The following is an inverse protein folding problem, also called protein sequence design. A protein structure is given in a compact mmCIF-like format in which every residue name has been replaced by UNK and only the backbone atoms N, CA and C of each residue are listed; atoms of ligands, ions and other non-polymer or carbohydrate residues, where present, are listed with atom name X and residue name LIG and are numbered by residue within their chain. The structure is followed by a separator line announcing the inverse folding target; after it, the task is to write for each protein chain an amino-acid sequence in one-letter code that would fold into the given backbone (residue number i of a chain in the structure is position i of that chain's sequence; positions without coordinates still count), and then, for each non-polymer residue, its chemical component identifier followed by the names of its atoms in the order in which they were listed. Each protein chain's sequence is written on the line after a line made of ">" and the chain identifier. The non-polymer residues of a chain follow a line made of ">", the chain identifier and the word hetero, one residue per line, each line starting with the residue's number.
data_IF_997143406180
#
_entry.id   IF_997143406180
#
_cell.length_a   1.000
_cell.length_b   1.000
_cell.length_c   1.000
_cell.angle_alpha   90.00
_cell.angle_beta   90.00
_cell.angle_gamma   90.00
#
_symmetry.space_group_name_H-M   'P 1'
#
loop_
_entity.id
_entity.type
_entity.pdbx_description
1 polymer ?
#
# COMPACT_ATOMS: atom_id res chain seq x y z
N UNK A 1 -21.36 3.89 12.02
CA UNK A 1 -20.40 3.57 10.82
C UNK A 1 -19.67 2.03 11.91
N UNK A 2 -19.16 1.39 11.07
CA UNK A 2 -19.01 -0.41 11.28
C UNK A 2 -17.91 -0.76 10.33
N UNK A 3 -16.72 -0.73 10.39
CA UNK A 3 -15.66 -1.31 9.90
C UNK A 3 -15.68 -2.61 9.56
N UNK A 4 -16.11 -2.80 7.96
CA UNK A 4 -16.15 -4.38 8.05
C UNK A 4 -14.82 -4.75 7.23
N UNK A 5 -14.27 -6.46 8.36
CA UNK A 5 -13.00 -6.62 8.35
C UNK A 5 -12.71 -7.92 7.16
N UNK A 6 -11.48 -7.88 5.93
CA UNK A 6 -11.97 -8.35 5.08
C UNK A 6 -10.73 -9.19 5.12
N UNK A 7 -10.88 -10.46 5.19
CA UNK A 7 -10.09 -11.94 4.93
C UNK A 7 -9.93 -11.67 3.11
N UNK A 8 -8.60 -12.01 2.50
CA UNK A 8 -8.60 -12.34 1.43
C UNK A 8 -9.34 -13.12 0.77
N UNK A 9 -9.70 -13.47 -0.45
CA UNK A 9 -10.81 -14.38 -0.87
C UNK A 9 -9.49 -14.96 -2.12
N UNK A 10 -8.52 -14.49 -2.03
CA UNK A 10 -7.26 -15.24 -2.86
C UNK A 10 -6.15 -14.66 -1.89
N UNK A 11 -5.93 -15.55 -1.01
CA UNK A 11 -4.55 -15.43 -0.35
C UNK A 11 -3.72 -16.83 -0.63
N UNK A 12 -2.55 -17.23 -1.20
CA UNK A 12 -1.45 -18.04 -0.72
C UNK A 12 -0.52 -17.34 -0.38
N UNK A 13 0.39 -18.03 0.67
CA UNK A 13 1.14 -17.45 1.29
C UNK A 13 2.38 -16.59 0.50
N UNK A 14 2.46 -17.89 -0.64
CA UNK A 14 3.41 -17.90 -1.76
C UNK A 14 2.97 -16.98 -3.33
N UNK A 15 1.98 -16.82 -3.16
CA UNK A 15 1.52 -15.87 -4.22
C UNK A 15 1.85 -14.60 -4.08
N UNK A 16 2.13 -14.39 -5.49
CA UNK A 16 2.79 -13.00 -5.55
C UNK A 16 1.42 -11.75 -5.57
N UNK A 17 0.30 -11.83 -5.58
CA UNK A 17 -1.28 -11.60 -5.68
C UNK A 17 -1.98 -11.75 -5.40
N UNK A 18 -2.50 -11.10 -4.38
CA UNK A 18 -3.73 -10.77 -3.06
C UNK A 18 -4.87 -9.84 -3.47
N UNK A 19 -5.86 -10.68 -3.69
CA UNK A 19 -7.22 -10.10 -3.57
C UNK A 19 -8.32 -10.41 -2.57
N UNK A 20 -8.47 -9.36 -2.34
CA UNK A 20 -9.60 -8.17 -1.96
C UNK A 20 -11.29 -8.57 -2.56
N UNK A 21 -12.49 -9.21 -2.01
CA UNK A 21 -13.35 -8.86 -2.76
C UNK A 21 -14.38 -8.54 -1.75
N UNK A 22 -15.20 -8.07 -1.57
CA UNK A 22 -16.27 -7.04 -0.66
C UNK A 22 -17.53 -7.23 -1.84
N UNK A 23 -18.37 -7.90 -1.66
CA UNK A 23 -19.39 -7.73 -2.31
C UNK A 23 -20.49 -6.38 -1.51
N UNK A 24 -21.44 -5.90 -2.55
CA UNK A 24 -22.18 -5.21 -1.35
C UNK A 24 -23.22 -5.28 -1.46
N UNK A 25 -23.70 -6.59 -1.26
CA UNK A 25 -24.96 -6.95 -1.34
C UNK A 25 -25.81 -6.66 0.17
N UNK A 26 -26.54 -6.02 -0.10
CA UNK A 26 -27.59 -5.35 0.63
C UNK A 26 -27.62 -4.09 1.19
N UNK A 27 -27.99 -3.42 1.83
CA UNK A 27 -28.54 -1.98 2.14
C UNK A 27 -27.75 -0.91 2.36
N UNK A 28 -26.32 -1.23 2.35
CA UNK A 28 -25.42 -0.17 2.78
C UNK A 28 -24.10 0.17 2.09
N UNK A 29 -23.85 1.36 2.23
CA UNK A 29 -22.85 1.90 1.08
C UNK A 29 -20.82 1.68 1.57
N UNK A 30 -20.31 2.04 1.20
CA UNK A 30 -19.10 1.71 1.19
C UNK A 30 -18.18 2.90 1.24
N UNK A 31 -17.13 3.43 2.33
CA UNK A 31 -16.42 4.53 2.22
C UNK A 31 -15.10 4.08 1.94
N UNK A 32 -14.58 4.72 0.80
CA UNK A 32 -12.87 4.46 0.74
C UNK A 32 -11.81 5.16 0.63
N UNK A 33 -12.51 6.64 1.45
CA UNK A 33 -11.59 7.46 1.92
C UNK A 33 -10.64 7.22 2.98
N UNK A 34 -10.83 6.11 3.69
CA UNK A 34 -9.50 5.18 4.77
C UNK A 34 -10.05 3.92 4.67
N UNK A 35 -9.59 3.10 3.61
CA UNK A 35 -8.90 1.68 3.55
C UNK A 35 -7.57 1.32 4.48
N UNK A 36 -8.18 0.68 5.17
CA UNK A 36 -6.57 0.28 5.82
C UNK A 36 -6.58 -1.78 6.01
N UNK A 37 -5.09 -1.37 5.79
CA UNK A 37 -4.16 -2.50 5.81
C UNK A 37 -3.92 -3.48 7.51
N UNK A 38 -4.37 -4.43 7.94
CA UNK A 38 -3.59 -5.00 8.76
C UNK A 38 -2.73 -5.94 8.25
N UNK A 39 -0.82 -6.07 8.27
CA UNK A 39 0.13 -7.32 7.44
C UNK A 39 0.51 -7.54 9.10
N UNK A 40 0.45 -9.38 9.01
CA UNK A 40 1.82 -9.82 9.78
C UNK A 40 2.56 -10.49 8.87
N UNK A 41 3.87 -9.89 9.02
CA UNK A 41 4.48 -9.83 7.84
C UNK A 41 6.44 -10.84 8.69
N UNK A 42 7.04 -11.91 8.22
CA UNK A 42 7.88 -11.92 8.81
C UNK A 42 9.28 -12.09 7.71
N UNK A 43 10.81 -11.72 7.84
CA UNK A 43 12.12 -11.79 7.46
C UNK A 43 12.35 -13.27 7.42
N UNK A 44 12.72 -13.79 6.76
CA UNK A 44 13.16 -15.50 6.02
C UNK A 44 14.17 -15.28 5.37
N UNK A 45 15.62 -15.86 5.61
CA UNK A 45 16.62 -15.78 4.63
C UNK A 45 16.51 -16.78 3.55
N UNK A 46 17.33 -16.78 2.75
CA UNK A 46 17.21 -17.36 1.20
C UNK A 46 16.96 -18.63 1.49
N UNK A 47 17.90 -19.83 2.26
CA UNK A 47 17.27 -20.94 2.66
C UNK A 47 16.35 -21.37 3.32
N UNK A 48 15.18 -20.10 3.78
CA UNK A 48 13.64 -20.25 4.60
C UNK A 48 14.38 -20.55 6.16
N UNK A 49 15.78 -20.30 6.27
CA UNK A 49 15.71 -20.36 7.40
C UNK A 49 15.37 -19.40 8.43
N UNK A 50 15.05 -19.21 9.55
CA UNK A 50 14.53 -18.01 10.69
C UNK A 50 15.54 -16.54 10.44
N UNK A 51 15.33 -15.56 10.24
CA UNK A 51 16.03 -14.47 10.66
C UNK A 51 16.16 -13.86 12.24
N UNK A 52 17.61 -13.44 12.12
CA UNK A 52 18.08 -13.40 13.75
C UNK A 52 18.52 -12.14 14.01
N UNK A 53 18.71 -11.44 14.82
CA UNK A 53 19.46 -10.53 15.42
C UNK A 53 20.86 -10.37 15.25
N UNK A 54 21.31 -11.05 14.07
CA UNK A 54 22.68 -10.73 13.59
C UNK A 54 22.73 -10.65 11.76
N UNK A 55 21.34 -11.09 11.55
CA UNK A 55 21.67 -10.32 10.23
C UNK A 55 21.08 -9.11 9.74
N UNK A 56 21.85 -8.85 9.07
CA UNK A 56 21.82 -7.21 8.69
C UNK A 56 20.82 -6.93 7.55
N UNK A 57 19.44 -7.23 7.64
CA UNK A 57 18.44 -6.87 6.61
C UNK A 57 17.30 -5.96 7.16
N UNK A 58 17.40 -4.94 6.71
CA UNK A 58 16.24 -3.68 7.31
C UNK A 58 15.05 -3.80 5.71
N UNK A 59 13.77 -3.80 6.37
CA UNK A 59 12.97 -3.37 5.56
C UNK A 59 13.01 -1.83 4.92
N UNK A 60 12.54 -1.87 3.59
CA UNK A 60 12.38 -0.29 2.68
C UNK A 60 11.82 0.80 3.62
N UNK A 61 11.40 1.61 3.33
CA UNK A 61 10.64 2.55 4.07
C UNK A 61 9.49 2.56 3.67
N UNK A 62 8.80 3.05 5.09
CA UNK A 62 6.87 2.54 4.41
C UNK A 62 6.60 0.79 3.81
N UNK A 63 7.10 0.17 4.91
CA UNK A 63 6.96 -1.09 4.41
C UNK A 63 5.28 -1.48 3.67
N UNK A 64 4.66 -1.30 4.69
CA UNK A 64 3.22 -1.39 4.72
C UNK A 64 2.60 -1.14 3.25
N UNK A 65 3.20 -0.12 2.41
CA UNK A 65 2.92 -0.07 1.28
C UNK A 65 3.75 -0.18 0.18
N UNK A 66 4.74 0.22 0.41
CA UNK A 66 5.89 -0.30 -0.34
C UNK A 66 5.93 -2.07 -1.03
N UNK A 67 5.85 -2.70 -0.03
CA UNK A 67 5.88 -3.87 -0.34
C UNK A 67 5.18 -4.42 -1.62
N UNK A 68 4.10 -3.82 -1.85
CA UNK A 68 3.30 -3.55 -3.25
C UNK A 68 4.25 -2.67 -4.55
N UNK A 69 3.89 -3.96 -5.53
CA UNK A 69 4.58 -3.18 -6.59
C UNK A 69 3.25 -2.01 -7.38
N UNK A 70 1.70 -2.95 -7.45
CA UNK A 70 1.02 -2.56 -8.19
C UNK A 70 -0.46 -2.86 -7.10
N UNK A 71 -1.36 -1.82 -7.29
CA UNK A 71 -2.59 -1.99 -6.57
C UNK A 71 -3.54 -1.49 -7.98
N UNK A 72 -4.45 -2.52 -7.75
CA UNK A 72 -5.82 -2.29 -8.87
C UNK A 72 -7.16 -2.68 -7.92
N UNK A 73 -7.96 -1.33 -8.39
CA UNK A 73 -9.50 -1.62 -8.05
C UNK A 73 -10.73 -2.01 -9.01
N UNK A 74 -11.32 -2.56 -8.60
CA UNK A 74 -12.11 -3.04 -9.62
C UNK A 74 -14.08 -2.80 -9.11
N UNK A 75 -14.98 -1.92 -9.63
CA UNK A 75 -15.99 -2.05 -9.14
C UNK A 75 -17.01 -2.89 -9.91
N UNK A 76 -18.07 -3.68 -9.68
CA UNK A 76 -18.73 -4.80 -10.76
C UNK A 76 -18.19 -5.37 -11.64
N UNK A 77 -16.84 -6.18 -11.38
CA UNK A 77 -16.03 -6.62 -12.25
C UNK A 77 -15.41 -5.57 -13.66
N UNK A 78 -15.36 -4.13 -13.30
CA UNK A 78 -14.08 -3.69 -13.79
C UNK A 78 -13.82 -2.65 -13.42
N UNK A 79 -12.24 -2.89 -13.56
CA UNK A 79 -11.21 -2.09 -13.16
C UNK A 79 -11.37 -0.51 -13.34
N UNK A 80 -11.40 0.38 -12.70
CA UNK A 80 -11.54 1.57 -12.25
C UNK A 80 -10.30 2.22 -12.04
N UNK A 81 -9.07 1.81 -11.17
CA UNK A 81 -7.99 2.48 -11.31
C UNK A 81 -6.90 1.13 -11.25
N UNK A 82 -5.96 1.77 -11.56
CA UNK A 82 -4.94 0.99 -12.23
C UNK A 82 -3.37 1.51 -11.59
N UNK A 83 -2.99 1.33 -10.48
CA UNK A 83 -1.73 2.28 -10.04
C UNK A 83 -0.64 1.21 -10.19
N UNK A 84 0.11 1.16 -11.90
CA UNK A 84 1.53 0.82 -11.57
C UNK A 84 2.74 1.54 -10.70
N UNK A 85 3.80 1.39 -10.38
CA UNK A 85 4.81 1.51 -9.29
C UNK A 85 3.74 1.62 -7.82
N UNK A 86 3.51 1.15 -7.61
CA UNK A 86 2.62 1.78 -6.40
C UNK A 86 3.27 1.77 -5.33
N UNK A 87 4.82 1.53 -4.89
CA UNK A 87 5.56 1.57 -4.31
C UNK A 87 5.95 2.62 -3.91
N UNK A 88 6.56 3.54 -5.28
CA UNK A 88 7.59 4.83 -5.33
C UNK A 88 6.42 5.70 -4.81
N UNK A 89 4.73 5.48 -5.62
CA UNK A 89 3.76 7.03 -5.47
C UNK A 89 3.91 6.48 -4.48
N UNK A 90 3.16 5.80 -3.46
CA UNK A 90 3.42 5.77 -2.31
C UNK A 90 4.02 6.40 -0.75
N UNK A 91 5.49 5.78 -1.33
CA UNK A 91 7.31 6.59 -0.78
C UNK A 91 6.45 8.08 -0.89
N UNK A 92 6.17 8.76 -1.79
CA UNK A 92 6.84 9.83 -2.74
C UNK A 92 5.49 10.56 -1.64
N UNK A 93 4.18 10.28 -1.90
CA UNK A 93 2.97 10.80 -1.16
C UNK A 93 3.67 10.94 0.01
N UNK A 94 3.58 9.62 0.96
CA UNK A 94 3.98 9.95 2.48
C UNK A 94 5.43 10.47 2.89
N UNK A 95 5.83 11.07 2.12
CA UNK A 95 7.16 11.81 2.00
C UNK A 95 6.52 13.48 2.30
N UNK A 96 5.72 13.64 1.33
CA UNK A 96 6.06 14.89 0.61
C UNK A 96 4.74 15.54 0.72
N UNK A 97 3.56 14.79 0.97
CA UNK A 97 2.31 15.49 1.33
C UNK A 97 1.89 14.63 2.88
N UNK A 98 2.77 13.89 3.86
CA UNK A 98 2.31 13.93 5.31
C UNK A 98 2.86 15.41 5.82
N UNK A 99 2.18 15.41 6.94
CA UNK A 99 2.73 16.46 7.73
C UNK A 99 3.76 15.51 8.89
N UNK A 100 4.35 15.98 9.08
CA UNK A 100 6.47 15.61 9.60
C UNK A 100 5.24 15.28 11.07
N UNK A 101 4.15 15.39 11.72
CA UNK A 101 3.44 14.84 12.94
C UNK A 101 2.90 13.44 12.41
N UNK A 102 2.28 13.36 11.52
CA UNK A 102 1.42 12.07 10.55
C UNK A 102 2.97 11.07 10.52
N UNK A 103 3.98 11.93 9.79
CA UNK A 103 5.08 10.95 9.33
C UNK A 103 5.85 10.11 10.77
N UNK A 104 5.98 10.82 12.00
CA UNK A 104 6.15 10.43 13.08
C UNK A 104 5.35 9.74 14.00
N UNK A 105 3.95 9.43 13.71
CA UNK A 105 2.89 9.45 14.79
C UNK A 105 2.36 8.11 13.41
N UNK A 106 1.28 7.97 13.24
CA UNK A 106 0.64 7.05 12.14
C UNK A 106 1.10 6.27 11.14
N UNK A 107 2.10 7.15 10.59
CA UNK A 107 3.17 6.47 9.14
C UNK A 107 4.01 5.29 10.13
N UNK A 108 4.29 5.69 11.45
CA UNK A 108 5.36 4.50 12.10
C UNK A 108 4.62 3.24 12.24
N UNK A 109 3.16 3.24 12.06
CA UNK A 109 2.86 1.76 12.01
C UNK A 109 2.90 1.08 10.49
N UNK A 110 2.96 1.70 9.92
CA UNK A 110 3.61 0.93 8.79
C UNK A 110 5.03 1.09 8.00
N UNK A 111 5.49 1.19 9.25
CA UNK A 111 6.94 1.78 9.16
C UNK A 111 7.59 2.34 8.27
N UNK A 112 7.30 3.42 8.20
CA UNK A 112 7.78 5.03 7.54
C UNK A 112 8.83 5.12 8.87
N UNK A 113 10.04 5.58 8.45
CA UNK A 113 11.12 5.98 9.03
C UNK A 113 11.69 7.09 8.21
N UNK A 114 11.82 8.35 8.25
CA UNK A 114 12.53 8.85 7.04
C UNK A 114 14.32 9.12 7.61
N UNK A 115 14.58 8.15 6.06
CA UNK A 115 15.76 8.48 5.88
C UNK A 115 16.32 9.64 6.09
N UNK A 116 18.07 9.51 6.13
CA UNK A 116 19.04 10.49 6.41
C UNK A 116 19.20 11.00 5.36
N UNK A 117 19.31 12.59 5.69
CA UNK A 117 19.60 13.19 3.88
C UNK A 117 21.28 13.33 3.82
N UNK A 118 21.34 12.90 2.40
CA UNK A 118 22.68 12.69 1.72
C UNK A 118 23.51 11.06 1.87
N UNK A 119 22.57 10.27 2.80
CA UNK A 119 22.71 8.99 3.26
C UNK A 119 21.65 8.06 2.68
N UNK A 120 20.53 8.08 1.96
CA UNK A 120 19.70 7.21 1.58
C UNK A 120 20.46 6.36 1.00
N UNK A 121 21.35 6.16 0.24
CA UNK A 121 22.10 4.75 0.03
C UNK A 121 22.81 3.94 0.75
N UNK A 122 22.99 4.50 1.60
CA UNK A 122 23.64 4.17 2.64
C UNK A 122 23.05 2.76 3.23
N UNK A 123 23.49 1.45 2.72
CA UNK A 123 22.91 0.42 3.39
C UNK A 123 23.83 -0.42 4.32
N UNK A 124 24.57 0.79 4.67
CA UNK A 124 25.27 0.37 6.73
C UNK A 124 24.57 0.12 7.60
N UNK A 125 24.36 -1.08 7.92
CA UNK A 125 23.45 -1.48 8.78
C UNK A 125 24.06 -1.54 10.10
N UNK A 126 25.73 -1.17 10.49
CA UNK A 126 25.84 -1.46 11.79
C UNK A 126 26.24 -0.41 12.27
N UNK A 127 26.88 -0.20 13.23
CA UNK A 127 26.74 1.65 14.13
C UNK A 127 27.49 2.22 13.51
N UNK A 128 28.15 1.98 12.15
CA UNK A 128 28.77 2.86 11.64
C UNK A 128 27.52 3.76 10.50
N UNK A 129 27.20 2.85 10.35
CA UNK A 129 26.24 3.78 9.08
C UNK A 129 25.43 4.80 9.06
N UNK A 130 25.03 5.61 7.98
CA UNK A 130 24.96 6.97 8.39
C UNK A 130 23.39 7.25 8.22
N UNK A 131 22.63 6.11 7.37
CA UNK A 131 21.27 6.08 7.16
C UNK A 131 20.41 5.89 9.23
N UNK A 132 19.96 6.59 9.10
CA UNK A 132 19.81 6.33 10.66
C UNK A 132 18.04 5.91 10.74
N UNK A 133 17.20 6.42 9.35
CA UNK A 133 15.74 5.76 8.74
C UNK A 133 16.12 3.98 9.39
N UNK A 134 16.97 3.93 8.08
CA UNK A 134 17.49 2.74 7.76
C UNK A 134 17.71 1.51 8.77
N UNK A 135 18.25 2.09 9.80
CA UNK A 135 18.62 1.38 11.21
C UNK A 135 17.61 1.58 11.94
N UNK A 136 16.68 2.26 12.00
CA UNK A 136 15.65 2.27 13.06
C UNK A 136 14.47 1.11 12.34
N UNK A 137 14.45 1.00 11.19
CA UNK A 137 13.82 0.31 10.71
C UNK A 137 13.89 -1.53 10.78
N UNK A 138 15.43 -1.43 11.15
CA UNK A 138 16.34 -2.71 11.51
C UNK A 138 15.56 -3.22 12.86
N UNK A 139 16.61 -2.07 13.59
CA UNK A 139 16.51 -2.39 15.05
C UNK A 139 14.42 -2.64 15.69
N UNK A 140 13.54 -2.45 14.47
CA UNK A 140 12.37 -2.76 14.71
C UNK A 140 11.75 -4.22 14.31
N UNK A 141 12.54 -5.01 13.53
CA UNK A 141 12.19 -5.87 12.96
C UNK A 141 13.12 -7.54 13.53
N UNK A 142 14.68 -7.01 13.73
CA UNK A 142 15.95 -8.18 14.39
C UNK A 142 15.89 -8.64 15.58
N UNK A 143 14.60 -8.56 16.36
CA UNK A 143 14.62 -9.29 17.13
C UNK A 143 13.09 -10.04 17.38
N UNK A 144 12.21 -9.94 16.20
CA UNK A 144 10.65 -9.98 16.38
C UNK A 144 10.79 -10.81 15.05
N UNK A 145 10.34 -12.44 15.05
CA UNK A 145 9.65 -13.35 14.41
C UNK A 145 8.98 -13.14 13.52
N UNK A 146 8.04 -12.56 13.72
CA UNK A 146 6.48 -12.12 12.91
C UNK A 146 6.63 -10.45 13.46
N UNK A 147 6.14 -9.46 12.60
CA UNK A 147 6.02 -8.43 13.21
C UNK A 147 4.83 -7.57 12.18
N UNK A 148 4.07 -6.71 12.78
CA UNK A 148 2.63 -6.18 12.65
C UNK A 148 2.84 -4.98 12.00
N UNK A 149 2.18 -4.68 10.89
CA UNK A 149 2.15 -3.00 10.58
C UNK A 149 0.67 -3.17 10.21
N UNK A 150 0.26 -1.83 10.71
CA UNK A 150 -0.78 -1.39 10.26
C UNK A 150 -1.31 0.07 9.64
N UNK A 151 -2.35 0.59 8.86
CA UNK A 151 -2.69 1.58 8.35
C UNK A 151 -2.80 1.78 7.31
N UNK A 152 -3.47 3.19 6.24
CA UNK A 152 -3.91 3.40 5.81
C UNK A 152 -3.36 2.85 4.23
N UNK A 153 -4.07 1.95 3.20
CA UNK A 153 -3.78 1.97 1.69
C UNK A 153 -3.97 2.75 1.00
N UNK A 154 -2.92 3.20 0.66
CA UNK A 154 -3.75 4.69 -0.53
C UNK A 154 -3.95 4.02 -1.44
N UNK A 155 -4.96 4.69 -1.82
CA UNK A 155 -5.76 4.29 -3.65
C UNK A 155 -5.89 5.70 -3.86
N UNK A 156 -6.25 5.55 -5.36
CA UNK A 156 -6.38 6.82 -6.07
C UNK A 156 -8.50 7.01 -5.73
N UNK A 157 -8.66 5.97 -5.46
CA UNK A 157 -10.56 5.76 -4.95
C UNK A 157 -10.48 6.31 -3.40
N UNK A 158 -9.93 6.84 -2.82
CA UNK A 158 -9.54 7.44 -1.58
C UNK A 158 -9.60 8.20 -1.04
N UNK A 159 -9.27 9.14 -2.66
CA UNK A 159 -9.58 10.68 -2.63
C UNK A 159 -10.30 11.40 -2.74
N UNK A 160 -11.41 10.32 -3.15
CA UNK A 160 -13.21 10.87 -3.32
C UNK A 160 -13.54 10.57 -1.90
N UNK A 161 -14.71 11.35 -1.47
CA UNK A 161 -15.39 11.56 -0.19
C UNK A 161 -16.61 11.11 -0.34
N UNK A 162 -17.43 10.88 -1.74
CA UNK A 162 -18.50 10.37 -1.48
C UNK A 162 -18.71 8.37 -1.64
N UNK A 163 -19.43 7.99 -0.68
CA UNK A 163 -20.13 7.17 -0.56
C UNK A 163 -20.31 5.78 -1.75
N UNK A 164 -19.33 4.83 -1.92
CA UNK A 164 -20.10 4.05 -3.43
C UNK A 164 -21.75 3.24 -3.19
N UNK A 165 -22.67 3.31 -3.59
CA UNK A 165 -23.85 3.38 -3.47
C UNK A 165 -23.83 1.28 -3.31
N UNK A 166 -25.12 1.61 -2.11
CA UNK A 166 -25.10 0.09 -2.47
C UNK A 166 -25.48 -0.98 -3.71
N UNK A 167 -25.61 -2.08 -3.56
CA UNK A 167 -25.06 -2.90 -4.73
C UNK A 167 -23.53 -2.62 -5.39
N UNK A 168 -22.99 -1.81 -5.09
CA UNK A 168 -20.94 -1.89 -5.38
C UNK A 168 -20.54 -2.78 -4.98
N UNK A 169 -20.20 -3.55 -5.57
CA UNK A 169 -19.24 -4.79 -4.95
C UNK A 169 -17.58 -4.62 -5.45
N UNK A 170 -16.39 -4.11 -4.55
CA UNK A 170 -15.16 -3.73 -4.43
C UNK A 170 -14.35 -4.81 -4.76
N UNK A 171 -13.78 -5.11 -6.00
CA UNK A 171 -12.21 -6.11 -5.63
C UNK A 171 -10.91 -4.91 -5.41
N UNK A 172 -10.29 -5.30 -4.90
CA UNK A 172 -9.08 -4.72 -4.61
C UNK A 172 -7.99 -5.89 -4.65
N UNK A 173 -6.89 -5.88 -5.98
CA UNK A 173 -5.66 -6.52 -5.86
C UNK A 173 -4.82 -5.51 -6.02
N UNK A 174 -3.43 -6.16 -4.94
CA UNK A 174 -2.22 -5.99 -4.62
C UNK A 174 -1.39 -7.29 -5.45
N UNK A 175 -0.29 -6.80 -6.13
CA UNK A 175 1.03 -7.44 -6.47
C UNK A 175 2.10 -7.19 -5.47
N UNK A 176 2.84 -8.33 -4.72
CA UNK A 176 3.55 -8.37 -4.42
C UNK A 176 4.91 -7.48 -5.09
N UNK A 177 5.99 -6.53 -4.54
CA UNK A 177 7.05 -6.19 -5.08
C UNK A 177 8.11 -7.54 -4.75
N UNK A 178 9.18 -7.48 -5.54
CA UNK A 178 10.39 -8.49 -5.15
C UNK A 178 10.74 -7.92 -4.08
N UNK A 179 11.42 -9.28 -3.13
CA UNK A 179 11.93 -9.13 -2.05
C UNK A 179 13.17 -8.38 -2.08
N UNK A 180 13.96 -7.99 -3.50
CA UNK A 180 15.20 -7.50 -3.24
C UNK A 180 14.35 -6.01 -3.53
N UNK A 181 13.55 -5.58 -3.85
CA UNK A 181 13.09 -4.28 -4.09
C UNK A 181 12.81 -3.86 -2.41
N UNK A 182 11.67 -4.93 -1.52
CA UNK A 182 11.00 -4.41 -0.54
C UNK A 182 11.89 -4.35 0.98
N UNK A 183 13.27 -5.44 0.40
CA UNK A 183 14.63 -5.13 1.90
C UNK A 183 16.01 -4.72 1.82
N UNK A 184 16.23 -4.09 2.37
CA UNK A 184 17.86 -3.82 2.17
C UNK A 184 18.72 -4.28 3.03
N UNK A 185 19.72 -4.93 2.61
CA UNK A 185 20.60 -5.96 3.01
C UNK A 185 22.05 -5.39 2.31
N UNK A 186 23.50 -5.60 2.75
CA UNK A 186 24.25 -5.04 2.27
C UNK A 186 24.82 -7.12 1.79
N UNK A 187 25.14 -7.56 2.12
CA UNK A 187 25.07 -9.20 2.34
C UNK A 187 24.15 -9.90 2.49
N UNK A 188 23.96 -11.09 1.48
CA UNK A 188 22.95 -12.65 1.86
C UNK A 188 21.70 -11.53 1.24
N UNK A 189 20.57 -12.86 0.97
CA UNK A 189 19.68 -12.81 0.48
C UNK A 189 17.92 -13.15 1.26
N UNK A 190 17.32 -12.41 1.45
CA UNK A 190 16.22 -12.47 2.31
C UNK A 190 14.92 -12.47 1.46
N UNK A 191 13.69 -13.30 2.54
CA UNK A 191 12.57 -13.31 1.81
C UNK A 191 11.30 -12.49 2.62
N UNK A 192 10.39 -11.68 2.36
CA UNK A 192 9.48 -11.13 3.03
C UNK A 192 8.41 -11.96 2.80
N UNK A 193 8.26 -12.55 4.00
CA UNK A 193 6.89 -13.82 3.92
C UNK A 193 5.90 -12.61 4.99
N UNK A 194 4.39 -13.09 3.95
CA UNK A 194 3.63 -12.54 4.52
C UNK A 194 2.68 -13.70 5.39
N UNK A 195 2.20 -13.62 6.43
CA UNK A 195 1.78 -14.67 7.52
C UNK A 195 0.11 -14.49 7.54
N UNK A 196 -0.23 -13.19 7.76
CA UNK A 196 -1.41 -12.43 7.71
C UNK A 196 -1.67 -11.32 7.19
N UNK A 197 -2.81 -11.54 6.04
CA UNK A 197 -3.23 -9.71 5.82
C UNK A 197 -4.93 -10.03 5.61
N UNK A 198 -5.64 -8.89 6.10
CA UNK A 198 -6.67 -7.93 6.28
C UNK A 198 -6.78 -6.73 5.73
N UNK A 199 -8.01 -6.18 5.01
CA UNK A 199 -8.28 -5.21 4.33
C UNK A 199 -9.62 -4.52 4.83
N UNK A 200 -9.18 -3.82 5.73
CA UNK A 200 -10.72 -2.80 6.08
C UNK A 200 -11.42 -1.81 5.48
N UNK A 201 -12.68 -2.28 5.20
CA UNK A 201 -12.94 -1.08 4.13
C UNK A 201 -14.80 -0.48 4.97
N UNK A 202 -15.09 1.37 5.37
CA UNK A 202 -15.63 1.52 6.35
C UNK A 202 -17.21 0.70 5.58
N UNK A 203 -18.36 0.67 5.98
CA UNK A 203 -19.40 0.25 6.36
C UNK A 203 -20.68 1.47 6.52
N UNK A 204 -21.23 2.09 5.83
CA UNK A 204 -22.14 2.80 6.20
C UNK A 204 -23.84 2.67 5.96
N UNK A 205 -24.29 2.31 7.23
CA UNK A 205 -26.15 1.80 7.23
C UNK A 205 -26.87 2.93 6.81
N UNK A 206 -27.74 3.05 5.74
CA UNK A 206 -28.26 4.31 4.90
C UNK A 206 -29.89 3.73 5.43
N UNK A 207 -30.60 4.60 5.54
CA UNK A 207 -32.29 4.40 6.12
C UNK A 207 -32.61 3.88 4.42
N UNK A 208 -33.28 3.14 4.73
CA UNK A 208 -33.89 2.49 3.54
C UNK A 208 -35.14 3.32 3.05
N UNK A 209 -35.55 4.79 3.36
CA UNK A 209 -35.96 5.95 2.70
C UNK A 209 -35.01 6.50 1.57
N UNK A 210 -33.48 6.62 2.17
CA UNK A 210 -32.62 6.87 1.12
C UNK A 210 -32.23 5.98 0.08
N UNK A 211 -32.28 4.39 0.74
CA UNK A 211 -32.08 3.36 -0.09
C UNK A 211 -33.15 3.22 -1.36
N UNK A 212 -34.39 3.56 -1.21
CA UNK A 212 -35.78 4.01 -2.22
C UNK A 212 -35.24 4.90 -3.29
N UNK A 213 -35.25 6.12 -2.39
CA UNK A 213 -35.09 7.54 -3.09
C UNK A 213 -33.56 7.42 -3.65
N UNK A 214 -32.62 6.51 -3.37
CA UNK A 214 -31.70 6.43 -4.68
C UNK A 214 -31.34 5.36 -6.11
N UNK A 215 -32.43 4.34 -5.55
CA UNK A 215 -33.22 3.50 -6.45
C UNK A 215 -34.52 4.17 -7.84
N UNK A 216 -35.02 5.07 -7.25
CA UNK A 216 -35.64 5.78 -8.13
C UNK A 216 -35.18 6.95 -8.61
N UNK A 217 -33.96 7.54 -8.00
CA UNK A 217 -33.30 8.87 -8.90
C UNK A 217 -32.42 8.21 -9.89
N UNK A 218 -32.03 7.10 -9.81
CA UNK A 218 -30.55 6.14 -10.46
C UNK A 218 -31.32 5.63 -11.65
N UNK A 219 -32.91 5.88 -11.88
CA UNK A 219 -33.85 5.49 -13.39
C UNK A 219 -33.53 6.54 -14.45
N UNK A 220 -33.12 7.49 -14.59
CA UNK A 220 -32.66 8.43 -15.20
C UNK A 220 -31.16 9.16 -15.59
N UNK A 221 -30.98 9.55 -14.49
CA UNK A 221 -29.45 10.12 -14.18
C UNK A 221 -28.38 8.88 -13.86
N UNK A 222 -27.02 9.22 -13.96
CA UNK A 222 -25.62 8.14 -13.63
C UNK A 222 -25.21 8.96 -12.29
N UNK A 223 -24.92 8.02 -11.68
CA UNK A 223 -23.74 8.91 -10.46
C UNK A 223 -22.66 8.59 -10.69
N UNK A 224 -21.89 10.53 -10.54
CA UNK A 224 -20.87 11.09 -11.23
C UNK A 224 -20.01 10.85 -10.25
N UNK A 225 -18.95 10.45 -9.65
CA UNK A 225 -17.98 10.36 -8.39
C UNK A 225 -16.60 10.81 -9.02
N UNK A 226 -15.91 11.94 -8.55
CA UNK A 226 -14.81 12.25 -9.50
C UNK A 226 -13.69 11.60 -8.56
N UNK A 227 -12.74 11.29 -9.10
CA UNK A 227 -11.80 11.02 -8.24
C UNK A 227 -10.47 12.07 -8.87
N UNK A 228 -8.95 12.15 -8.09
CA UNK A 228 -8.12 12.22 -8.42
C UNK A 228 -7.08 10.99 -8.66
N UNK A 229 -6.23 10.87 -10.19
CA UNK A 229 -5.40 9.93 -10.22
C UNK A 229 -4.18 10.20 -10.50
N UNK A 230 -3.06 9.65 -9.68
CA UNK A 230 -1.63 10.06 -9.48
C UNK A 230 -1.16 9.25 -10.44
N UNK A 231 -0.34 9.40 -11.23
CA UNK A 231 0.60 8.42 -12.05
C UNK A 231 1.97 8.46 -12.22
N UNK A 232 2.48 7.84 -12.07
CA UNK A 232 4.21 7.98 -11.71
C UNK A 232 4.70 7.08 -13.12
N UNK A 233 5.22 8.01 -13.40
CA UNK A 233 5.79 8.14 -14.99
C UNK A 233 7.54 7.59 -15.04
N UNK A 234 7.90 6.10 -15.63
CA UNK A 234 9.62 6.11 -15.32
C UNK A 234 9.53 6.99 -16.98
N UNK A 235 11.18 7.19 -17.41
CA UNK A 235 11.53 7.15 -18.19
C UNK A 235 13.02 7.00 -17.88
N UNK A 236 13.63 5.73 -19.29
CA UNK A 236 15.06 5.08 -18.61
C UNK A 236 16.12 5.89 -19.78
N UNK A 237 16.84 6.05 -19.46
CA UNK A 237 18.02 7.41 -19.88
C UNK A 237 19.42 6.29 -20.18
N UNK A 238 20.10 6.23 -21.17
CA UNK A 238 21.48 5.90 -21.07
C UNK A 238 22.06 6.85 -20.46
N UNK A 239 23.58 6.32 -20.33
CA UNK A 239 24.59 6.92 -19.63
C UNK A 239 25.11 7.79 -21.05
N UNK A 240 25.71 9.37 -20.57
CA UNK A 240 26.30 9.61 -21.81
C UNK A 240 25.19 10.91 -22.80
N UNK A 241 24.26 10.61 -22.56
CA UNK A 241 23.19 11.49 -23.34
C UNK A 241 23.13 12.92 -22.22
N UNK A 242 23.73 14.26 -23.04
CA UNK A 242 24.07 15.25 -22.53
C UNK A 242 22.31 15.90 -23.06
N UNK A 243 21.26 15.77 -23.57
CA UNK A 243 20.06 16.27 -23.20
C UNK A 243 18.89 15.47 -23.75
N UNK A 244 17.77 15.42 -23.25
CA UNK A 244 16.73 14.46 -23.94
C UNK A 244 15.32 15.20 -23.59
N UNK A 245 15.15 15.25 -24.92
CA UNK A 245 13.17 15.80 -24.49
C UNK A 245 12.35 14.41 -24.61
N UNK A 246 11.62 14.63 -23.43
CA UNK A 246 10.87 13.74 -23.46
C UNK A 246 9.04 14.41 -23.80
N UNK A 247 8.69 14.19 -24.82
CA UNK A 247 7.08 14.50 -24.95
C UNK A 247 6.24 14.33 -23.88
N UNK A 248 5.53 15.41 -23.46
CA UNK A 248 4.21 15.15 -22.31
C UNK A 248 4.79 14.33 -21.44
N UNK A 249 6.05 14.93 -20.70
CA UNK A 249 6.60 14.37 -19.43
C UNK A 249 6.00 14.73 -18.27
N UNK A 250 5.33 15.81 -18.58
CA UNK A 250 4.08 16.52 -17.35
C UNK A 250 3.12 16.61 -18.06
N UNK A 251 1.52 16.06 -17.77
CA UNK A 251 0.74 16.66 -18.32
C UNK A 251 0.04 17.85 -17.64
#
# INVERSE_FOLDING_TARGET
>A
MRTSSGTPIKFISDSNTIEFLRSGLGDAYFDLTHVFLNIQVKILKADGTAFTSNDLCGPINYLLNTMFSECHISLNDRQISSESNYAYKTYIQSTLFHSESSQKNFLRSGKFYKDTAEAFDDLDLSAAGKNLGLKQRLERVKSIKTFDMCGIHHTDLGTQSRLLISGTTILVRLLKAKDEFSLLAKNGTYHLHIENISLFIRKCDVSSSILVGHEKALEQPLVQMPFTRIKIKTFTLSSGLKSVIIPNAVN
#
